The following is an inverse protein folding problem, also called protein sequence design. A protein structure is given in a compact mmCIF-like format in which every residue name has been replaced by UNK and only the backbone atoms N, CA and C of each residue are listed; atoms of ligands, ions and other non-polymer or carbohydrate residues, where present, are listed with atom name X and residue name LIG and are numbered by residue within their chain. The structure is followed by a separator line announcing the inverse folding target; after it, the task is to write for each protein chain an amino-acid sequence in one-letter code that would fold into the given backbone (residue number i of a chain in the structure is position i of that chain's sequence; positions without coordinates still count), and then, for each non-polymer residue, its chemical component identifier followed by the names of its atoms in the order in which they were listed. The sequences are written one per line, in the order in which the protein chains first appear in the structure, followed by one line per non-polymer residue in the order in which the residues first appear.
data_IF_957194730905
#
_entry.id   IF_957194730905
#
_cell.length_a   1.000
_cell.length_b   1.000
_cell.length_c   1.000
_cell.angle_alpha   90.00
_cell.angle_beta   90.00
_cell.angle_gamma   90.00
#
_symmetry.space_group_name_H-M   'P 1'
#
loop_
_entity.id
_entity.type
_entity.pdbx_description
1 polymer ?
#
# COMPACT_ATOMS: atom_id res chain seq x y z
N UNK A 1 -9.32 28.77 -11.10
CA UNK A 1 -7.80 28.43 -11.54
C UNK A 1 -7.89 26.62 -11.44
N UNK A 2 -8.10 25.95 -13.09
CA UNK A 2 -8.52 24.32 -12.82
C UNK A 2 -7.17 24.25 -12.78
N UNK A 3 -6.53 23.31 -11.46
CA UNK A 3 -6.10 22.51 -11.13
C UNK A 3 -5.72 21.49 -12.61
N UNK A 4 -4.64 21.35 -13.44
CA UNK A 4 -4.76 20.36 -14.29
C UNK A 4 -4.31 19.05 -13.39
N UNK A 5 -5.25 18.31 -14.25
CA UNK A 5 -5.43 16.57 -13.01
C UNK A 5 -4.51 15.99 -13.61
N UNK A 6 -3.19 16.16 -13.58
CA UNK A 6 -2.21 15.62 -14.43
C UNK A 6 -1.79 13.89 -13.83
N UNK A 7 -2.32 13.37 -14.13
CA UNK A 7 -2.19 11.86 -13.61
C UNK A 7 -0.69 11.89 -12.18
N UNK A 8 -0.70 12.05 -10.94
CA UNK A 8 0.53 12.04 -10.26
C UNK A 8 0.62 10.66 -9.88
N UNK A 9 1.88 10.20 -9.74
CA UNK A 9 2.33 8.91 -9.26
C UNK A 9 2.14 8.71 -7.21
N UNK A 10 1.01 7.93 -7.61
CA UNK A 10 0.65 7.56 -6.31
C UNK A 10 1.31 6.22 -5.51
N UNK A 11 1.76 7.28 -3.87
CA UNK A 11 2.59 5.39 -2.94
C UNK A 11 1.95 5.07 -1.96
N UNK A 12 0.80 4.21 -2.18
CA UNK A 12 0.13 3.66 -0.91
C UNK A 12 0.42 1.98 -0.31
N UNK A 13 0.77 2.05 1.05
CA UNK A 13 0.98 0.85 2.18
C UNK A 13 -0.20 0.96 2.99
N UNK A 14 -0.70 -0.59 2.62
CA UNK A 14 -1.80 -1.15 3.78
C UNK A 14 -1.37 -1.69 4.31
N UNK A 15 -0.95 -1.82 5.96
CA UNK A 15 -0.78 -2.85 6.70
C UNK A 15 -1.93 -3.37 7.66
N UNK A 16 -2.56 -4.48 7.81
CA UNK A 16 -3.27 -4.61 8.05
C UNK A 16 -2.73 -5.77 9.21
N UNK A 17 -3.30 -5.38 10.25
CA UNK A 17 -3.50 -6.65 11.80
C UNK A 17 -4.46 -7.13 12.16
N UNK A 18 -4.73 -8.42 13.18
CA UNK A 18 -6.15 -8.87 13.30
C UNK A 18 -6.93 -8.15 13.62
N UNK A 19 -6.91 -7.03 14.33
CA UNK A 19 -7.89 -6.35 14.61
C UNK A 19 -8.16 -4.32 13.75
N UNK A 20 -7.41 -4.07 13.29
CA UNK A 20 -6.47 -2.85 12.76
C UNK A 20 -5.87 -2.67 11.21
N UNK A 21 -6.43 -1.90 10.36
CA UNK A 21 -5.78 -1.69 9.59
C UNK A 21 -5.13 -0.23 9.56
N UNK A 22 -3.99 -0.12 8.85
CA UNK A 22 -3.39 1.49 8.55
C UNK A 22 -2.97 1.37 7.48
N UNK A 23 -3.36 2.64 6.96
CA UNK A 23 -3.45 3.10 5.06
C UNK A 23 -2.32 4.56 5.60
N UNK A 24 -1.51 4.11 4.67
CA UNK A 24 -0.35 5.56 3.94
C UNK A 24 -0.65 5.38 2.53
N UNK A 25 -1.15 7.27 2.17
CA UNK A 25 -0.54 7.73 1.16
C UNK A 25 -0.31 8.69 0.49
N UNK A 26 0.67 8.48 -0.17
CA UNK A 26 2.16 9.53 -0.23
C UNK A 26 2.82 10.08 1.00
N UNK A 27 2.54 11.12 1.58
CA UNK A 27 2.95 11.76 2.52
C UNK A 27 2.21 12.40 3.63
N UNK A 28 0.52 11.92 3.77
CA UNK A 28 0.14 12.00 4.34
C UNK A 28 0.06 11.52 5.75
N UNK A 29 -0.22 11.98 6.88
CA UNK A 29 -0.36 10.69 8.06
C UNK A 29 -1.07 9.91 8.10
N UNK A 30 -0.87 8.98 8.65
CA UNK A 30 -1.60 7.46 8.07
C UNK A 30 -3.03 7.22 8.62
N UNK A 31 -3.87 6.66 8.18
CA UNK A 31 -5.39 6.64 8.84
C UNK A 31 -4.98 5.63 9.37
N UNK A 32 -5.81 5.37 10.65
CA UNK A 32 -5.99 4.13 11.61
C UNK A 32 -7.68 3.81 11.84
N UNK A 33 -7.88 2.29 11.61
CA UNK A 33 -8.98 2.28 11.57
C UNK A 33 -9.29 0.83 12.26
N UNK A 34 -10.25 0.43 13.20
CA UNK A 34 -10.30 -0.30 13.73
C UNK A 34 -11.00 -1.33 13.06
N UNK A 35 -11.05 -2.54 12.91
CA UNK A 35 -11.49 -3.63 12.33
C UNK A 35 -12.99 -4.02 12.77
N UNK A 36 -13.83 -4.37 12.40
CA UNK A 36 -15.38 -4.72 12.55
C UNK A 36 -14.89 -5.80 13.51
N UNK A 37 -14.45 -6.74 13.16
CA UNK A 37 -13.84 -8.16 13.78
C UNK A 37 -12.38 -8.16 13.80
N UNK A 38 -12.00 -9.88 14.11
CA UNK A 38 -10.85 -10.35 14.13
C UNK A 38 -10.67 -10.69 12.82
N UNK A 39 -9.89 -10.54 12.02
CA UNK A 39 -9.06 -11.22 10.58
C UNK A 39 -7.89 -12.38 11.05
N UNK A 40 -8.46 -13.29 10.37
CA UNK A 40 -7.24 -14.21 10.38
C UNK A 40 -6.75 -13.87 9.07
N UNK A 41 -5.69 -13.28 8.24
CA UNK A 41 -5.26 -13.30 7.03
C UNK A 41 -3.87 -13.91 6.85
N UNK A 42 -4.29 -15.05 6.49
CA UNK A 42 -3.20 -15.63 6.29
C UNK A 42 -2.80 -15.76 4.51
N UNK A 43 -1.54 -15.59 4.14
CA UNK A 43 -1.32 -15.45 2.71
C UNK A 43 -0.16 -16.35 1.98
N UNK A 44 -0.43 -17.37 1.29
CA UNK A 44 -0.11 -18.61 0.55
C UNK A 44 1.78 -17.56 0.39
N UNK A 45 2.71 -18.45 0.61
CA UNK A 45 4.00 -17.72 0.10
C UNK A 45 3.72 -18.17 -1.45
N UNK A 46 4.27 -17.08 -2.53
CA UNK A 46 4.13 -17.32 -3.90
C UNK A 46 2.51 -16.60 -4.80
N UNK A 47 2.01 -15.95 -3.69
CA UNK A 47 0.48 -15.57 -3.88
C UNK A 47 1.28 -14.22 -4.97
N UNK A 48 -0.28 -14.21 -5.97
CA UNK A 48 0.09 -12.86 -7.14
C UNK A 48 -0.86 -12.00 -6.61
N UNK A 49 -0.58 -10.97 -7.25
CA UNK A 49 -1.26 -9.69 -7.12
C UNK A 49 -2.24 -9.83 -8.54
N UNK A 50 -3.80 -9.84 -8.29
CA UNK A 50 -4.37 -9.46 -9.70
C UNK A 50 -5.27 -8.77 -9.39
N UNK A 51 -5.00 -7.49 -10.49
CA UNK A 51 -6.10 -6.90 -10.68
C UNK A 51 -7.20 -7.07 -11.32
N UNK A 52 -8.14 -7.62 -11.15
CA UNK A 52 -9.60 -7.98 -11.71
C UNK A 52 -10.09 -6.79 -12.36
N UNK A 53 -10.73 -7.29 -13.31
CA UNK A 53 -12.27 -6.34 -13.92
C UNK A 53 -13.07 -7.23 -13.75
N UNK A 54 -13.83 -6.76 -13.05
CA UNK A 54 -15.21 -7.51 -12.78
C UNK A 54 -15.96 -7.49 -13.96
N UNK A 55 -17.00 -8.40 -14.10
CA UNK A 55 -17.75 -8.32 -15.27
C UNK A 55 -19.01 -7.81 -14.56
N UNK A 56 -19.45 -6.73 -15.40
CA UNK A 56 -20.37 -5.89 -14.33
C UNK A 56 -20.47 -4.96 -13.62
N UNK A 57 -19.12 -4.95 -12.71
CA UNK A 57 -18.77 -3.65 -12.07
C UNK A 57 -17.84 -2.73 -13.14
N UNK A 58 -18.28 -0.89 -13.34
CA UNK A 58 -17.81 -0.13 -13.84
C UNK A 58 -15.91 0.24 -13.30
N UNK A 59 -16.08 -0.47 -12.13
CA UNK A 59 -14.57 -0.57 -11.22
C UNK A 59 -13.91 -1.13 -12.23
N UNK A 60 -12.73 -0.71 -13.28
CA UNK A 60 -11.25 -0.88 -13.66
C UNK A 60 -10.45 -0.39 -13.22
N UNK A 61 -9.25 -0.63 -12.91
CA UNK A 61 -8.26 -0.01 -12.54
C UNK A 61 -7.99 1.28 -14.30
N UNK A 62 -8.05 2.40 -13.77
CA UNK A 62 -7.64 3.27 -15.18
C UNK A 62 -6.53 3.64 -14.46
N UNK A 63 -5.27 3.36 -15.45
CA UNK A 63 -3.96 4.19 -15.37
C UNK A 63 -2.69 2.73 -15.06
N UNK A 64 -1.68 3.70 -14.45
CA UNK A 64 -0.26 2.62 -14.52
C UNK A 64 0.25 2.15 -13.22
N UNK A 65 0.61 0.83 -13.01
CA UNK A 65 1.23 0.11 -11.71
C UNK A 65 2.45 -0.02 -12.01
N UNK A 66 3.58 0.83 -10.99
CA UNK A 66 4.88 0.71 -10.94
C UNK A 66 4.93 -0.62 -10.69
N UNK A 67 4.83 -0.83 -9.35
CA UNK A 67 5.11 -2.21 -8.10
C UNK A 67 3.70 -2.29 -7.26
N UNK A 68 3.69 -3.50 -7.33
CA UNK A 68 2.87 -4.49 -6.42
C UNK A 68 2.93 -5.31 -5.53
N UNK A 69 3.26 -5.09 -4.19
CA UNK A 69 3.99 -6.07 -3.34
C UNK A 69 2.86 -6.54 -2.48
N UNK A 70 3.37 -7.70 -2.11
CA UNK A 70 2.32 -7.93 -0.72
C UNK A 70 3.72 -8.68 0.14
N UNK A 71 3.38 -8.27 1.52
CA UNK A 71 4.46 -8.76 2.49
C UNK A 71 3.61 -9.54 3.29
N UNK A 72 4.53 -10.66 4.58
CA UNK A 72 4.00 -11.33 5.19
C UNK A 72 4.18 -10.94 6.29
N UNK A 73 4.45 -9.50 6.68
CA UNK A 73 4.93 -9.06 8.02
C UNK A 73 4.15 -7.51 8.12
N UNK A 74 3.80 -6.92 9.01
CA UNK A 74 2.95 -6.16 9.63
C UNK A 74 4.14 -4.70 9.23
N UNK A 75 3.41 -3.29 8.52
CA UNK A 75 4.66 -2.96 8.38
C UNK A 75 4.14 -1.56 9.82
N UNK A 76 5.49 -0.62 10.42
CA UNK A 76 4.75 -0.02 11.87
C UNK A 76 4.46 1.70 11.29
N UNK A 77 5.54 1.77 9.66
CA UNK A 77 5.88 3.03 9.52
C UNK A 77 6.15 2.87 8.28
N UNK A 78 5.72 4.25 7.22
CA UNK A 78 6.10 4.07 5.72
C UNK A 78 7.11 3.82 5.31
N UNK A 79 7.48 2.98 4.22
CA UNK A 79 8.64 2.92 3.99
C UNK A 79 9.59 3.90 2.97
N UNK A 80 8.77 4.71 2.59
CA UNK A 80 9.58 6.24 1.67
C UNK A 80 9.40 7.30 2.44
N UNK A 81 10.48 8.31 2.32
CA UNK A 81 10.49 9.41 2.96
C UNK A 81 9.63 10.63 1.91
N UNK A 82 9.58 11.99 2.72
CA UNK A 82 8.74 12.51 1.85
C UNK A 82 9.66 13.88 1.55
N UNK A 83 10.92 14.16 1.78
CA UNK A 83 11.71 14.78 1.78
C UNK A 83 12.61 14.66 0.20
N UNK A 84 13.14 14.96 -0.72
CA UNK A 84 13.02 15.02 -1.99
C UNK A 84 14.53 14.20 -1.82
N UNK A 85 15.26 13.83 -1.08
CA UNK A 85 16.73 13.39 -0.79
C UNK A 85 16.81 12.19 -0.55
N UNK A 86 15.66 11.19 0.09
CA UNK A 86 16.07 10.01 0.26
C UNK A 86 14.69 9.04 0.04
N UNK A 87 15.59 7.78 -1.12
CA UNK A 87 13.91 6.94 -0.88
C UNK A 87 13.53 6.41 -0.14
N UNK A 88 13.81 5.85 1.01
CA UNK A 88 13.43 5.29 2.52
C UNK A 88 13.65 6.06 3.21
N UNK A 89 12.80 5.22 4.16
CA UNK A 89 12.81 5.72 5.60
C UNK A 89 13.51 5.36 6.99
N UNK A 90 14.35 6.26 7.68
CA UNK A 90 15.57 5.38 8.60
C UNK A 90 15.18 4.26 9.32
N UNK A 91 13.67 3.68 9.06
CA UNK A 91 13.33 2.57 9.99
C UNK A 91 13.65 1.18 9.15
N UNK A 92 13.72 1.76 7.75
CA UNK A 92 13.10 0.80 6.30
C UNK A 92 14.48 -0.01 6.76
N UNK A 93 14.66 -1.46 6.90
CA UNK A 93 15.96 -2.02 6.09
C UNK A 93 15.09 -3.05 5.08
N UNK A 94 16.06 -3.04 3.93
CA UNK A 94 15.60 -3.97 2.67
C UNK A 94 15.77 -5.15 3.28
N UNK A 95 14.70 -6.45 2.81
CA UNK A 95 14.88 -7.62 2.83
C UNK A 95 16.28 -8.51 2.97
N UNK A 96 16.76 -8.85 4.02
CA UNK A 96 18.22 -9.56 3.70
C UNK A 96 17.82 -10.13 2.73
N UNK A 97 18.37 -10.34 1.04
CA UNK A 97 18.58 -11.35 0.29
C UNK A 97 19.14 -12.47 0.84
N UNK A 98 18.50 -13.81 0.91
CA UNK A 98 19.15 -14.97 1.39
C UNK A 98 19.33 -15.64 -0.05
#
# INVERSE_FOLDING_TARGET
MISQVGYTWSRVILSINQTQARLWANCNHYGKQQLAGHIDLQLPEGSLIYFRQEPGLKNKLLGSIQVAKILNFGVKDRVWKCSYDSQFSSSWRPPLIG
#
